data_IF_126430398464
#
_entry.id   IF_126430398464
#
_cell.length_a   1.000
_cell.length_b   1.000
_cell.length_c   1.000
_cell.angle_alpha   90.00
_cell.angle_beta   90.00
_cell.angle_gamma   90.00
#
_symmetry.space_group_name_H-M   'P 1'
#
loop_
_entity.id
_entity.type
_entity.pdbx_description
1 polymer ?
#
# COMPACT_ATOMS: atom_id res chain seq x y z
N UNK A 1 47.25 -2.52 -1.23
CA UNK A 1 45.73 -2.00 -1.95
C UNK A 1 45.23 -1.11 -0.36
N UNK A 2 45.25 0.33 -1.07
CA UNK A 2 44.75 1.48 0.13
C UNK A 2 43.62 1.17 0.63
N UNK A 3 43.19 1.26 1.51
CA UNK A 3 41.88 1.73 2.67
C UNK A 3 40.46 2.16 1.98
N UNK A 4 39.50 1.86 1.52
CA UNK A 4 38.59 2.89 0.79
C UNK A 4 37.63 2.94 1.76
N UNK A 5 37.79 4.11 2.30
CA UNK A 5 36.53 4.36 3.53
C UNK A 5 36.79 5.86 3.77
N UNK A 6 37.01 6.91 2.93
CA UNK A 6 37.34 8.45 3.13
C UNK A 6 35.34 8.75 3.64
N UNK A 7 35.34 9.76 5.09
CA UNK A 7 34.08 10.08 5.01
C UNK A 7 33.97 11.34 4.09
N UNK A 8 35.14 11.75 3.21
CA UNK A 8 34.59 12.57 2.00
C UNK A 8 35.43 12.30 0.76
N UNK A 9 35.34 12.76 -0.05
CA UNK A 9 36.35 13.10 -1.49
C UNK A 9 34.97 12.50 -3.27
N UNK A 10 35.95 12.77 -3.80
CA UNK A 10 34.74 11.80 -4.78
C UNK A 10 35.61 10.90 -5.40
N UNK A 11 35.14 9.54 -5.50
CA UNK A 11 35.68 8.07 -6.21
C UNK A 11 35.06 8.18 -7.45
N UNK A 12 36.49 8.08 -8.15
CA UNK A 12 36.29 8.28 -9.95
C UNK A 12 36.24 6.61 -10.34
N UNK A 13 34.95 6.01 -9.69
CA UNK A 13 34.92 4.50 -9.87
C UNK A 13 33.41 4.83 -10.41
N UNK A 14 33.19 4.16 -11.78
CA UNK A 14 32.03 3.50 -12.12
C UNK A 14 31.04 2.82 -11.50
N UNK A 15 29.94 3.75 -10.44
CA UNK A 15 29.30 3.06 -9.66
C UNK A 15 27.88 2.28 -10.43
N UNK A 16 27.65 1.64 -10.09
CA UNK A 16 26.41 1.23 -10.73
C UNK A 16 25.07 0.76 -10.16
N UNK A 17 23.94 1.46 -10.11
CA UNK A 17 22.81 1.16 -9.21
C UNK A 17 22.22 0.57 -9.80
N UNK A 18 21.49 -0.29 -9.23
CA UNK A 18 20.71 -1.40 -9.47
C UNK A 18 19.58 -1.49 -8.88
N UNK A 19 18.12 -2.02 -9.31
CA UNK A 19 16.82 -1.78 -8.36
C UNK A 19 16.12 -3.07 -9.06
N UNK A 20 15.45 -3.65 -7.88
CA UNK A 20 14.49 -4.68 -7.83
C UNK A 20 13.35 -4.80 -7.14
N UNK A 21 12.08 -4.54 -7.47
CA UNK A 21 11.04 -4.98 -6.58
C UNK A 21 10.49 -6.12 -6.91
N UNK A 22 9.81 -6.79 -5.94
CA UNK A 22 8.75 -7.92 -6.00
C UNK A 22 7.54 -7.51 -5.62
N UNK A 23 6.40 -7.65 -6.06
CA UNK A 23 5.13 -7.22 -5.86
C UNK A 23 4.31 -8.50 -4.67
N UNK A 24 3.81 -7.89 -3.77
CA UNK A 24 3.51 -8.65 -2.84
C UNK A 24 1.74 -9.05 -4.13
N UNK A 25 1.21 -10.11 -4.24
CA UNK A 25 0.22 -10.09 -5.07
C UNK A 25 -1.32 -10.03 -4.12
N UNK A 26 -0.87 -9.64 -2.70
CA UNK A 26 -2.41 -9.41 -1.97
C UNK A 26 -1.73 -8.51 -0.61
N UNK A 27 -2.94 -7.64 -0.23
CA UNK A 27 -2.65 -6.12 0.82
C UNK A 27 -2.16 -6.82 2.01
N UNK A 28 -2.72 -7.76 2.10
CA UNK A 28 -2.75 -8.41 3.78
C UNK A 28 -1.81 -9.24 4.06
N UNK A 29 -0.70 -9.77 3.35
CA UNK A 29 0.58 -10.12 2.81
C UNK A 29 1.58 -8.84 3.76
N UNK A 30 2.16 -9.71 5.10
CA UNK A 30 3.29 -8.92 5.47
C UNK A 30 4.59 -9.33 4.92
N UNK A 31 5.49 -8.49 4.16
CA UNK A 31 6.75 -8.93 4.39
C UNK A 31 7.42 -9.26 5.62
N UNK A 32 7.89 -10.67 5.47
CA UNK A 32 8.10 -11.29 7.09
C UNK A 32 9.94 -11.11 6.78
N UNK A 33 10.83 -11.09 6.10
CA UNK A 33 12.20 -10.64 6.21
C UNK A 33 12.45 -10.83 4.69
N UNK A 34 13.47 -10.20 4.24
CA UNK A 34 14.56 -9.68 3.22
C UNK A 34 15.39 -10.50 3.52
N UNK A 35 15.90 -11.58 2.82
CA UNK A 35 17.43 -12.34 2.69
C UNK A 35 18.35 -11.52 1.52
N UNK A 36 19.24 -10.76 1.84
CA UNK A 36 20.26 -10.58 1.03
C UNK A 36 21.15 -11.66 0.33
N UNK A 37 21.83 -11.38 -0.50
CA UNK A 37 23.22 -12.60 -0.84
C UNK A 37 24.27 -12.16 0.28
N UNK A 38 24.59 -13.63 0.39
CA UNK A 38 25.38 -13.25 1.34
C UNK A 38 26.73 -12.71 0.60
N UNK A 39 28.32 -12.27 1.54
CA UNK A 39 29.47 -11.51 0.52
C UNK A 39 29.81 -12.98 0.03
N UNK A 40 29.64 -13.86 0.25
CA UNK A 40 30.30 -15.24 -0.63
C UNK A 40 30.35 -15.75 -1.61
N UNK A 41 28.59 -15.47 -2.10
CA UNK A 41 28.46 -15.65 -2.72
C UNK A 41 28.51 -14.48 -4.13
N UNK A 42 28.79 -13.81 -3.88
CA UNK A 42 28.87 -12.28 -4.54
C UNK A 42 30.73 -12.16 -4.85
N UNK A 43 31.07 -12.69 -5.91
CA UNK A 43 32.41 -12.83 -6.43
C UNK A 43 33.52 -11.96 -6.26
N UNK A 44 33.97 -11.22 -5.11
CA UNK A 44 34.74 -9.88 -5.11
C UNK A 44 34.48 -8.70 -5.08
N UNK A 45 32.86 -8.55 -4.60
CA UNK A 45 32.13 -7.28 -4.84
C UNK A 45 31.94 -7.18 -2.97
N UNK A 46 31.45 -5.99 -2.75
CA UNK A 46 30.59 -5.21 -1.61
C UNK A 46 28.98 -4.66 -2.31
N UNK A 47 28.15 -5.16 -1.67
CA UNK A 47 27.03 -4.65 -2.21
C UNK A 47 26.80 -3.50 -1.21
N UNK A 48 26.25 -2.21 -1.83
CA UNK A 48 25.94 -0.88 -1.14
C UNK A 48 24.55 -0.74 -1.06
N UNK A 49 23.96 -1.01 -0.24
CA UNK A 49 21.97 -0.56 -0.20
C UNK A 49 22.48 0.83 0.14
N UNK A 50 21.12 1.39 -0.75
CA UNK A 50 21.24 2.88 -0.79
C UNK A 50 20.08 2.80 -0.23
N UNK A 51 18.78 1.95 -0.60
CA UNK A 51 17.29 2.19 0.03
C UNK A 51 16.79 0.62 0.19
N UNK A 52 16.18 0.49 1.07
CA UNK A 52 15.09 -0.12 0.76
C UNK A 52 13.91 -0.15 1.59
N UNK A 53 12.89 -0.02 0.40
CA UNK A 53 11.09 0.04 0.64
C UNK A 53 10.06 -1.26 0.35
N UNK A 54 9.07 -0.75 1.22
CA UNK A 54 7.47 -1.47 0.96
C UNK A 54 6.77 -0.43 -0.10
N UNK A 55 6.94 -0.77 -1.16
CA UNK A 55 5.75 0.00 -2.03
C UNK A 55 4.15 -0.65 -2.01
N UNK A 56 3.47 0.51 -0.84
CA UNK A 56 2.11 0.11 -0.80
C UNK A 56 1.70 0.72 -2.20
N UNK A 57 1.14 -0.50 -2.98
CA UNK A 57 -0.07 0.01 -4.09
C UNK A 57 -1.22 0.67 -3.30
N UNK A 58 -1.58 1.59 -3.10
CA UNK A 58 -2.83 2.53 -2.60
C UNK A 58 -3.48 2.46 -4.37
N UNK A 59 -4.99 2.38 -4.06
CA UNK A 59 -6.32 2.29 -4.57
C UNK A 59 -6.00 3.59 -5.70
N UNK A 60 -6.02 3.91 -6.54
CA UNK A 60 -6.22 5.07 -7.25
C UNK A 60 -7.16 6.03 -7.18
N UNK A 61 -8.59 5.07 -7.04
CA UNK A 61 -9.83 5.50 -7.61
C UNK A 61 -11.11 4.80 -6.19
N UNK A 62 -12.00 5.28 -5.88
CA UNK A 62 -13.16 4.14 -5.40
C UNK A 62 -13.27 2.85 -5.99
N UNK A 63 -13.08 2.79 -7.39
CA UNK A 63 -13.46 1.43 -8.28
C UNK A 63 -12.34 0.39 -7.51
N UNK A 64 -11.08 0.96 -7.67
CA UNK A 64 -9.78 0.39 -7.08
C UNK A 64 -10.36 -0.56 -5.60
N UNK A 65 -10.79 0.51 -4.70
CA UNK A 65 -10.91 0.28 -3.78
C UNK A 65 -11.94 -1.00 -3.02
N UNK A 66 -12.98 -1.05 -4.63
CA UNK A 66 -14.04 -1.89 -4.38
C UNK A 66 -13.35 -3.45 -4.95
N UNK A 67 -12.38 -3.41 -5.86
CA UNK A 67 -11.68 -4.49 -6.23
C UNK A 67 -10.74 -5.31 -5.10
N UNK A 68 -10.52 -3.91 -4.08
CA UNK A 68 -9.58 -4.55 -2.62
C UNK A 68 -10.82 -5.22 -2.17
N UNK A 69 -11.68 -4.67 -1.82
CA UNK A 69 -12.95 -5.23 -1.04
C UNK A 69 -13.47 -6.46 -1.18
N UNK A 70 -13.71 -7.10 -2.52
CA UNK A 70 -13.52 -7.90 -3.45
C UNK A 70 -12.40 -9.09 -2.80
N UNK A 71 -11.34 -9.00 -2.72
CA UNK A 71 -10.08 -9.65 -2.54
C UNK A 71 -10.07 -10.24 -1.01
N UNK A 72 -10.18 -9.00 -0.61
CA UNK A 72 -10.50 -9.60 1.21
C UNK A 72 -11.45 -9.94 1.47
N UNK A 73 -12.81 -9.83 0.59
CA UNK A 73 -13.80 -10.44 1.06
C UNK A 73 -13.52 -12.43 0.75
N UNK A 74 -12.94 -12.56 -0.23
CA UNK A 74 -12.76 -13.88 -0.70
C UNK A 74 -11.45 -14.37 0.08
N UNK A 75 -10.74 -13.82 0.52
CA UNK A 75 -9.81 -14.19 1.69
C UNK A 75 -10.23 -14.64 3.26
N UNK A 76 -11.84 -14.34 3.12
CA UNK A 76 -12.43 -14.06 4.64
C UNK A 76 -12.03 -13.45 5.56
N UNK A 77 -10.90 -12.05 4.66
CA UNK A 77 -10.78 -11.24 5.76
C UNK A 77 -11.88 -10.02 6.03
N UNK A 78 -13.12 -10.25 5.50
CA UNK A 78 -14.69 -9.15 5.67
C UNK A 78 -15.67 -10.14 5.42
N UNK A 79 -16.78 -10.08 6.73
CA UNK A 79 -17.58 -10.95 6.73
C UNK A 79 -18.55 -10.23 5.60
N UNK A 80 -19.18 -11.22 4.65
CA UNK A 80 -20.64 -10.88 3.73
C UNK A 80 -21.22 -9.89 4.02
N UNK A 81 -21.76 -9.66 5.50
CA UNK A 81 -22.82 -8.75 5.13
C UNK A 81 -22.36 -7.30 5.48
N UNK A 82 -20.88 -7.14 5.42
CA UNK A 82 -20.48 -5.59 5.61
C UNK A 82 -19.90 -5.79 4.06
N UNK A 83 -19.62 -6.65 2.88
CA UNK A 83 -18.50 -6.31 2.38
C UNK A 83 -20.33 -6.11 0.94
N UNK A 84 -21.25 -6.07 1.41
CA UNK A 84 -22.54 -5.33 0.27
C UNK A 84 -22.27 -3.76 0.68
N UNK A 85 -22.51 -3.45 2.40
CA UNK A 85 -22.70 -2.22 2.32
C UNK A 85 -21.43 -1.38 1.81
N UNK A 86 -20.18 -2.06 2.04
CA UNK A 86 -19.09 -1.19 1.64
C UNK A 86 -19.01 -0.89 0.23
N UNK A 87 -18.90 -1.82 -0.52
CA UNK A 87 -19.23 -1.48 -2.32
C UNK A 87 -20.50 -0.72 -2.38
N UNK A 88 -21.61 -0.68 -2.19
CA UNK A 88 -22.85 0.31 -2.09
C UNK A 88 -21.91 1.91 -1.66
N UNK A 89 -21.44 1.78 -0.72
CA UNK A 89 -20.90 2.78 -0.61
C UNK A 89 -19.63 3.57 -1.42
N UNK A 90 -19.44 2.82 -1.73
CA UNK A 90 -17.93 3.20 -2.81
C UNK A 90 -18.47 2.85 -4.17
N UNK A 91 -19.87 2.75 -4.31
CA UNK A 91 -20.60 3.22 -5.65
C UNK A 91 -20.78 4.64 -5.72
N UNK A 92 -21.52 5.04 -4.84
CA UNK A 92 -21.32 6.64 -4.77
C UNK A 92 -20.01 7.38 -4.88
N UNK A 93 -19.31 6.71 -4.10
CA UNK A 93 -17.81 7.80 -4.25
C UNK A 93 -17.41 7.86 -5.92
N UNK A 94 -17.15 6.89 -6.57
CA UNK A 94 -17.00 6.50 -7.95
C UNK A 94 -17.77 7.01 -9.03
N UNK A 95 -18.82 7.36 -8.47
CA UNK A 95 -20.14 8.61 -9.50
C UNK A 95 -19.68 9.90 -9.45
N UNK A 96 -19.20 9.92 -7.94
CA UNK A 96 -18.95 11.65 -7.77
C UNK A 96 -17.69 11.72 -8.46
N UNK A 97 -16.43 10.75 -8.13
CA UNK A 97 -15.32 10.73 -9.10
C UNK A 97 -15.36 11.30 -10.44
N UNK A 98 -16.22 10.30 -11.18
CA UNK A 98 -16.67 10.58 -12.35
C UNK A 98 -16.99 12.06 -12.89
N UNK A 99 -17.29 12.67 -12.30
CA UNK A 99 -18.03 14.06 -12.36
C UNK A 99 -17.36 15.16 -11.45
N UNK A 100 -15.57 14.53 -11.19
CA UNK A 100 -14.95 15.25 -10.55
C UNK A 100 -15.16 16.18 -9.40
N UNK A 101 -16.21 15.85 -8.58
CA UNK A 101 -17.32 16.70 -7.66
C UNK A 101 -16.06 15.98 -6.19
N UNK A 102 -14.81 16.95 -5.97
CA UNK A 102 -13.72 16.38 -5.09
C UNK A 102 -14.45 16.91 -3.88
N UNK A 103 -14.84 17.87 -3.51
CA UNK A 103 -16.38 18.08 -2.25
C UNK A 103 -16.55 17.11 -1.83
N UNK A 104 -17.65 16.14 -2.62
CA UNK A 104 -18.37 15.02 -2.47
C UNK A 104 -17.92 13.67 -2.41
N UNK A 105 -16.49 13.48 -3.22
CA UNK A 105 -15.75 12.37 -3.18
C UNK A 105 -15.04 12.46 -1.74
N UNK A 106 -14.86 13.58 -1.09
CA UNK A 106 -14.10 13.53 0.26
C UNK A 106 -15.03 13.46 1.76
N UNK A 107 -16.50 13.90 1.33
CA UNK A 107 -17.07 13.76 1.83
C UNK A 107 -17.37 12.24 2.43
N UNK A 108 -17.92 11.82 1.36
CA UNK A 108 -18.07 10.05 1.04
C UNK A 108 -17.54 8.79 1.72
N UNK A 109 -15.87 9.67 1.16
CA UNK A 109 -14.96 9.18 1.96
C UNK A 109 -14.49 8.63 3.38
N UNK A 110 -14.99 10.08 3.83
CA UNK A 110 -15.36 10.13 5.07
C UNK A 110 -16.42 9.52 5.90
N UNK A 111 -17.14 9.37 5.31
CA UNK A 111 -18.58 8.42 5.69
C UNK A 111 -18.10 7.02 5.60
N UNK A 112 -16.92 6.61 4.39
CA UNK A 112 -16.65 6.00 4.38
C UNK A 112 -15.54 4.83 5.82
N UNK A 113 -14.88 5.94 5.91
CA UNK A 113 -14.43 5.64 7.16
C UNK A 113 -15.48 5.69 8.62
N UNK A 114 -16.03 5.99 8.82
CA UNK A 114 -16.94 5.81 10.01
C UNK A 114 -17.47 4.03 9.68
N UNK A 115 -17.81 3.83 8.71
CA UNK A 115 -18.45 2.41 7.96
C UNK A 115 -17.08 1.70 8.57
N UNK A 116 -16.07 1.82 8.17
CA UNK A 116 -14.84 0.69 8.25
C UNK A 116 -14.87 0.77 9.82
N UNK A 117 -14.82 1.87 11.00
CA UNK A 117 -14.66 1.97 12.07
C UNK A 117 -15.78 1.10 12.45
N UNK A 118 -16.92 1.29 12.39
CA UNK A 118 -18.15 0.19 12.97
C UNK A 118 -18.25 -1.39 12.57
N UNK A 119 -17.61 -1.41 11.10
CA UNK A 119 -17.59 -3.24 10.97
C UNK A 119 -15.71 -3.79 11.50
N UNK A 120 -15.34 -2.67 11.81
CA UNK A 120 -13.92 -3.21 12.43
C UNK A 120 -14.33 -3.30 14.27
N UNK A 121 -15.08 -2.32 14.62
CA UNK A 121 -15.37 -2.82 16.27
C UNK A 121 -16.47 -3.75 16.47
N UNK A 122 -17.22 -4.29 15.48
CA UNK A 122 -17.84 -5.23 15.23
C UNK A 122 -17.45 -6.77 14.51
N UNK A 123 -16.35 -6.59 14.49
CA UNK A 123 -15.62 -7.70 14.48
C UNK A 123 -16.15 -8.47 12.98
N UNK A 124 -16.55 -7.62 12.19
CA UNK A 124 -17.03 -8.06 10.77
C UNK A 124 -15.35 -7.38 9.30
N UNK A 125 -14.75 -7.55 9.98
CA UNK A 125 -13.21 -6.77 9.56
C UNK A 125 -12.41 -7.43 10.48
N UNK A 126 -11.30 -8.37 9.84
CA UNK A 126 -9.71 -8.61 10.15
C UNK A 126 -9.14 -6.94 10.90
N UNK A 127 -8.36 -7.37 11.82
CA UNK A 127 -7.68 -6.06 12.24
C UNK A 127 -6.65 -6.02 10.69
N UNK A 128 -6.51 -6.74 9.93
CA UNK A 128 -5.64 -6.31 8.57
C UNK A 128 -6.37 -5.65 7.65
N UNK A 129 -7.63 -6.83 7.55
CA UNK A 129 -8.57 -5.54 6.52
C UNK A 129 -8.81 -4.15 6.62
N UNK A 130 -9.01 -4.12 8.14
CA UNK A 130 -9.22 -2.68 8.77
C UNK A 130 -8.74 -1.54 8.39
N UNK A 131 -6.88 -2.22 8.56
CA UNK A 131 -6.08 -1.23 8.75
C UNK A 131 -5.55 -0.88 7.60
N UNK A 132 -5.69 -1.75 6.13
CA UNK A 132 -5.69 -1.91 4.38
C UNK A 132 -6.65 -0.85 4.25
N UNK A 133 -7.57 -1.10 5.02
CA UNK A 133 -9.09 -0.40 3.90
C UNK A 133 -9.27 1.24 4.31
N UNK A 134 -8.72 1.55 5.67
CA UNK A 134 -8.27 2.88 6.14
C UNK A 134 -7.40 3.41 5.71
N UNK A 135 -6.05 2.93 6.02
CA UNK A 135 -5.24 3.76 5.17
C UNK A 135 -5.30 3.82 3.26
N UNK A 136 -6.04 3.14 2.99
CA UNK A 136 -7.06 3.59 1.55
C UNK A 136 -7.65 4.23 1.00
N UNK A 137 -8.09 4.42 1.94
CA UNK A 137 -9.38 5.58 2.15
C UNK A 137 -8.83 6.68 2.75
N UNK A 138 -7.75 7.07 3.66
CA UNK A 138 -7.01 8.16 3.97
C UNK A 138 -6.39 8.64 3.02
N UNK A 139 -5.71 8.13 2.10
CA UNK A 139 -4.95 7.88 1.01
C UNK A 139 -6.08 8.63 -0.29
N UNK A 140 -7.06 8.31 -0.36
CA UNK A 140 -8.07 8.89 -1.18
C UNK A 140 -8.42 10.40 -1.20
N UNK A 141 -8.80 10.24 0.37
CA UNK A 141 -8.89 11.80 0.84
C UNK A 141 -8.16 12.73 0.50
N UNK A 142 -7.11 12.32 0.76
CA UNK A 142 -5.51 13.31 0.63
C UNK A 142 -5.54 13.51 -0.75
N UNK A 143 -5.59 12.32 -1.68
CA UNK A 143 -5.53 12.92 -3.03
C UNK A 143 -6.69 13.63 -3.45
N UNK A 144 -7.79 13.79 -3.31
CA UNK A 144 -8.82 14.35 -3.36
C UNK A 144 -9.35 16.05 -2.76
N UNK A 145 -8.24 15.80 -2.03
CA UNK A 145 -7.95 17.49 -0.96
C UNK A 145 -6.73 18.45 -1.63
N UNK A 146 -5.87 17.58 -2.46
CA UNK A 146 -4.68 18.37 -3.32
C UNK A 146 -5.33 19.15 -4.23
#
# INVERSE_FOLDING_TARGET
MPYRNSPSGQDGLATYVYYTYVPLDHPDKMVRSVTLPDADTIDKGRIHIFDIAIKYAAPKSGADLKTRITQLAEEGAIHEQAVYALNVHLTAVNQFEKKNDSEKVVKHLQGFHHLLDYYGENGRLTDAAYRVLKADTDYLIRKWQL
#
